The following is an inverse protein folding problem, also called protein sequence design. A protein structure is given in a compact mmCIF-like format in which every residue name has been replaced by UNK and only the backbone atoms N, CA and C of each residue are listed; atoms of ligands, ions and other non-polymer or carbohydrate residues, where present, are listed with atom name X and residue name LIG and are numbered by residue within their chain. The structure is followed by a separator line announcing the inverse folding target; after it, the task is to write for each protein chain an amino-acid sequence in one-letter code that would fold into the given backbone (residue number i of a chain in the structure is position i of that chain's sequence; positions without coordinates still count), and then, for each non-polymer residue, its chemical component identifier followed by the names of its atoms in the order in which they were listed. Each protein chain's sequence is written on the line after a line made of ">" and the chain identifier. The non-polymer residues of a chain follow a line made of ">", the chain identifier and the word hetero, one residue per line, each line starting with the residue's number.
data_IF_994442887469
#
_entry.id   IF_994442887469
#
_cell.length_a   1.000
_cell.length_b   1.000
_cell.length_c   1.000
_cell.angle_alpha   90.00
_cell.angle_beta   90.00
_cell.angle_gamma   90.00
#
_symmetry.space_group_name_H-M   'P 1'
#
loop_
_entity.id
_entity.type
_entity.pdbx_description
1 polymer ?
#
# COMPACT_ATOMS: atom_id res chain seq x y z
N UNK A 1 0.80 6.05 -33.77
CA UNK A 1 1.07 7.02 -33.28
C UNK A 1 1.35 8.35 -32.97
N UNK A 2 0.92 8.70 -31.56
CA UNK A 2 0.80 10.01 -31.36
C UNK A 2 1.63 10.64 -30.73
N UNK A 3 2.64 11.10 -31.80
CA UNK A 3 3.92 11.99 -31.32
C UNK A 3 3.49 13.41 -30.77
N UNK A 4 4.07 13.64 -29.28
CA UNK A 4 4.13 14.95 -29.07
C UNK A 4 4.79 16.29 -29.87
N UNK A 5 4.36 17.12 -30.28
CA UNK A 5 5.00 18.45 -31.12
C UNK A 5 6.59 18.44 -29.38
N UNK A 6 7.77 18.74 -30.52
CA UNK A 6 8.83 19.56 -29.30
C UNK A 6 8.37 20.26 -28.41
N UNK A 7 7.53 21.31 -28.27
CA UNK A 7 7.03 22.12 -27.29
C UNK A 7 6.31 21.45 -26.10
N UNK A 8 5.40 20.42 -26.43
CA UNK A 8 4.78 19.53 -25.82
C UNK A 8 5.30 18.22 -25.30
N UNK A 9 6.24 17.85 -25.60
CA UNK A 9 7.09 16.63 -25.08
C UNK A 9 7.12 16.49 -23.48
N UNK A 10 7.82 18.12 -23.12
CA UNK A 10 7.81 18.02 -21.43
C UNK A 10 6.73 17.62 -20.41
N UNK A 11 5.48 18.07 -21.30
CA UNK A 11 4.24 17.98 -20.32
C UNK A 11 3.60 16.53 -20.48
N UNK A 12 3.90 16.24 -21.71
CA UNK A 12 3.08 14.51 -22.05
C UNK A 12 4.36 14.06 -20.81
N UNK A 13 5.94 14.03 -20.83
CA UNK A 13 6.78 12.59 -20.43
C UNK A 13 6.95 13.23 -19.17
N UNK A 14 6.05 14.50 -17.78
CA UNK A 14 5.67 14.28 -16.89
C UNK A 14 4.23 13.65 -16.68
N UNK A 15 3.39 13.99 -17.09
CA UNK A 15 2.09 12.85 -16.78
C UNK A 15 2.15 12.00 -16.98
N UNK A 16 2.79 11.41 -18.15
CA UNK A 16 3.22 9.65 -18.30
C UNK A 16 4.43 9.02 -17.25
N UNK A 17 5.07 10.45 -16.18
CA UNK A 17 6.07 10.42 -15.12
C UNK A 17 5.39 9.57 -13.77
N UNK A 18 3.74 10.51 -14.17
CA UNK A 18 2.96 10.36 -13.00
C UNK A 18 1.85 9.42 -13.00
N UNK A 19 1.52 9.13 -13.99
CA UNK A 19 0.46 8.17 -14.85
C UNK A 19 1.38 6.62 -13.84
N UNK A 20 2.84 6.29 -14.48
CA UNK A 20 3.62 5.05 -13.54
C UNK A 20 3.45 4.78 -12.79
N UNK A 21 4.21 5.65 -11.92
CA UNK A 21 4.24 5.91 -10.53
C UNK A 21 2.74 5.65 -9.79
N UNK A 22 1.44 6.57 -10.18
CA UNK A 22 0.29 5.81 -9.53
C UNK A 22 0.10 4.34 -9.95
N UNK A 23 -0.02 3.75 -11.18
CA UNK A 23 0.14 2.50 -11.45
C UNK A 23 0.47 1.51 -10.83
N UNK A 24 1.95 1.72 -10.33
CA UNK A 24 2.41 0.51 -9.77
C UNK A 24 2.36 0.93 -8.32
N UNK A 25 1.74 2.08 -7.55
CA UNK A 25 0.88 2.40 -6.34
C UNK A 25 -0.38 1.05 -6.83
N UNK A 26 -0.96 1.45 -7.25
CA UNK A 26 -1.98 0.36 -7.67
C UNK A 26 -2.21 -1.21 -7.49
N UNK A 27 -1.32 -1.47 -8.43
CA UNK A 27 -0.65 -2.72 -7.99
C UNK A 27 -0.25 -3.64 -7.25
N UNK A 28 0.80 -2.44 -6.44
CA UNK A 28 1.18 -3.21 -5.24
C UNK A 28 -0.13 -2.97 -4.20
N UNK A 29 -1.04 -2.10 -4.42
CA UNK A 29 -2.59 -2.69 -3.47
C UNK A 29 -3.21 -3.24 -4.05
N UNK A 30 -3.17 -4.01 -5.40
CA UNK A 30 -3.86 -4.86 -5.79
C UNK A 30 -3.68 -6.36 -4.81
N UNK A 31 -2.01 -6.35 -4.72
CA UNK A 31 -1.68 -7.75 -4.68
C UNK A 31 -1.53 -7.66 -2.88
N UNK A 32 -1.80 -6.53 -2.37
CA UNK A 32 -2.53 -6.80 -0.79
C UNK A 32 -3.67 -7.02 -0.28
N UNK A 33 -4.63 -6.68 -1.27
CA UNK A 33 -6.18 -6.98 -1.37
C UNK A 33 -6.03 -8.78 -1.86
N UNK A 34 -5.30 -8.95 -2.45
CA UNK A 34 -5.16 -10.24 -2.74
C UNK A 34 -4.83 -11.37 -1.77
N UNK A 35 -3.74 -10.94 -1.35
CA UNK A 35 -3.54 -11.57 0.49
C UNK A 35 -4.41 -11.24 1.74
N UNK A 36 -5.13 -10.28 1.51
CA UNK A 36 -5.91 -9.88 2.49
C UNK A 36 -7.11 -10.82 2.45
N UNK A 37 -7.42 -11.41 1.07
CA UNK A 37 -8.51 -12.36 0.82
C UNK A 37 -7.86 -14.02 1.11
N UNK A 38 -6.55 -13.96 0.70
CA UNK A 38 -6.43 -15.27 1.07
C UNK A 38 -6.11 -15.64 2.71
N UNK A 39 -5.87 -14.73 3.45
CA UNK A 39 -6.02 -14.87 4.96
C UNK A 39 -7.34 -14.93 5.59
N UNK A 40 -8.45 -14.28 5.00
CA UNK A 40 -9.60 -14.87 5.20
C UNK A 40 -10.11 -16.24 5.05
N UNK A 41 -10.03 -16.62 4.00
CA UNK A 41 -9.63 -18.30 3.18
C UNK A 41 -8.75 -19.07 4.25
N UNK A 42 -8.23 -18.25 4.63
CA UNK A 42 -6.75 -19.16 5.83
C UNK A 42 -7.58 -19.17 7.26
N UNK A 43 -8.59 -18.49 7.53
CA UNK A 43 -9.15 -18.20 8.48
C UNK A 43 -7.82 -17.35 9.74
N UNK A 44 -6.73 -16.65 8.78
CA UNK A 44 -5.76 -15.76 9.22
C UNK A 44 -6.33 -14.17 10.05
N UNK A 45 -7.20 -14.04 9.33
CA UNK A 45 -7.41 -12.33 9.05
C UNK A 45 -7.75 -12.15 10.08
N UNK A 46 -7.36 -10.43 10.44
CA UNK A 46 -7.71 -9.91 11.60
C UNK A 46 -6.81 -10.09 12.88
N UNK A 47 -5.92 -11.05 12.50
CA UNK A 47 -4.22 -10.82 13.40
C UNK A 47 -2.98 -9.66 12.99
N UNK A 48 -2.46 -9.50 14.60
CA UNK A 48 -1.34 -8.77 13.61
C UNK A 48 -0.09 -9.49 13.59
N UNK A 49 0.21 -9.46 12.43
CA UNK A 49 1.58 -10.29 11.67
C UNK A 49 3.05 -10.35 12.55
N UNK A 50 3.30 -9.39 13.62
CA UNK A 50 4.27 -8.48 14.46
C UNK A 50 3.99 -9.52 15.81
N UNK A 51 3.00 -9.41 16.10
CA UNK A 51 2.50 -9.77 17.58
C UNK A 51 1.23 -10.80 18.24
N UNK A 52 0.31 -11.08 16.68
CA UNK A 52 -0.60 -12.03 17.04
C UNK A 52 -1.66 -11.74 17.68
N UNK A 53 -1.94 -10.23 18.18
CA UNK A 53 -3.06 -9.87 18.62
C UNK A 53 -3.87 -9.58 17.37
N UNK A 54 -5.02 -9.74 17.67
CA UNK A 54 -6.41 -8.86 16.97
C UNK A 54 -6.03 -7.53 16.41
N UNK A 55 -6.62 -7.00 15.29
CA UNK A 55 -6.10 -5.61 14.80
C UNK A 55 -7.98 -5.32 14.87
N UNK A 56 -7.95 -4.34 15.97
CA UNK A 56 -9.48 -3.89 16.18
C UNK A 56 -10.56 -3.72 15.18
N UNK A 57 -11.68 -4.06 14.84
CA UNK A 57 -12.40 -4.44 13.65
C UNK A 57 -12.69 -3.11 13.42
N UNK A 58 -13.05 -1.56 13.37
CA UNK A 58 -13.26 -0.37 13.11
C UNK A 58 -11.79 0.05 12.28
N UNK A 59 -10.64 -0.39 12.70
CA UNK A 59 -9.33 -0.14 12.33
C UNK A 59 -9.42 -0.85 10.65
N UNK A 60 -9.71 -2.54 10.44
CA UNK A 60 -9.98 -3.09 9.46
C UNK A 60 -11.36 -2.53 8.50
N UNK A 61 -12.41 -1.79 8.79
CA UNK A 61 -13.56 -1.16 8.46
C UNK A 61 -12.65 -0.05 7.50
N UNK A 62 -11.89 0.86 8.36
CA UNK A 62 -11.35 1.72 7.75
C UNK A 62 -10.27 1.18 6.32
N UNK A 63 -9.52 -0.25 6.88
CA UNK A 63 -8.45 -0.25 6.54
C UNK A 63 -8.49 -1.80 6.04
N UNK A 64 -9.31 -2.79 5.58
CA UNK A 64 -8.78 -4.35 5.19
C UNK A 64 -7.65 -4.00 5.23
N UNK A 65 -6.76 -3.98 4.54
CA UNK A 65 -5.31 -4.29 3.81
C UNK A 65 -4.69 -4.10 5.65
N UNK A 66 -4.96 -3.80 6.82
CA UNK A 66 -3.94 -3.85 6.96
C UNK A 66 -3.48 -4.97 7.81
N UNK A 67 -1.87 -4.82 7.95
CA UNK A 67 -0.93 -6.20 8.32
C UNK A 67 -0.94 -5.96 9.74
N UNK A 68 -0.96 -5.00 10.81
CA UNK A 68 -0.60 -4.38 11.80
C UNK A 68 -1.38 -3.74 12.57
N UNK A 69 -1.85 -4.30 14.05
CA UNK A 69 -2.09 -3.62 15.03
C UNK A 69 -1.77 -1.83 15.29
N UNK A 70 -2.31 -0.68 15.91
CA UNK A 70 -1.83 0.40 15.73
C UNK A 70 -0.41 0.93 16.60
N UNK A 71 -0.47 -0.28 17.73
CA UNK A 71 1.03 -0.39 18.45
C UNK A 71 2.32 -0.62 17.45
N UNK A 72 2.26 -1.93 16.98
CA UNK A 72 3.50 -2.12 16.22
C UNK A 72 3.45 -1.06 14.62
N UNK A 73 2.02 -1.13 14.18
CA UNK A 73 2.82 -0.19 12.92
C UNK A 73 3.18 1.55 13.79
N UNK A 74 2.93 1.97 14.82
CA UNK A 74 3.28 2.87 15.37
C UNK A 74 4.83 2.90 15.41
N UNK A 75 5.50 1.79 16.24
CA UNK A 75 6.58 1.44 16.62
C UNK A 75 7.53 1.27 14.78
N UNK A 76 6.79 0.74 14.12
CA UNK A 76 7.54 0.51 12.67
C UNK A 76 7.39 1.72 11.72
N UNK A 77 6.40 2.53 11.69
CA UNK A 77 6.48 4.29 11.41
C UNK A 77 8.03 5.38 12.33
N UNK A 78 7.81 5.07 13.63
CA UNK A 78 9.05 5.06 14.40
C UNK A 78 10.51 4.87 13.91
N UNK A 79 10.59 3.69 13.65
CA UNK A 79 11.90 2.94 13.54
C UNK A 79 12.19 3.69 11.52
N UNK A 80 11.43 3.59 11.23
CA UNK A 80 11.93 4.21 9.74
C UNK A 80 12.17 5.63 9.71
N UNK A 81 11.55 6.37 10.30
CA UNK A 81 11.74 7.78 10.50
C UNK A 81 13.33 8.06 10.85
N UNK A 82 13.81 6.85 12.46
CA UNK A 82 15.27 7.07 12.46
C UNK A 82 15.97 6.54 11.81
N UNK A 83 16.07 5.43 10.99
CA UNK A 83 16.70 4.52 10.20
C UNK A 83 16.65 5.05 8.77
N UNK A 84 15.59 5.46 8.08
CA UNK A 84 15.61 6.07 6.94
C UNK A 84 15.48 4.68 5.76
N UNK A 85 15.40 3.57 6.25
CA UNK A 85 14.76 2.59 5.56
C UNK A 85 13.15 2.32 4.92
#
# INVERSE_FOLDING_TARGET
>A
ANFPDPVDRASQEEEFSLELRTRDRERKLLKKIIQSINKIDDDEYGYCESCGIEIGIRRLEARPTAEMCIDCKTLAEIKEKQYGT
#
